data_IF_282714970061
#
_entry.id   IF_282714970061
#
_cell.length_a   1.000
_cell.length_b   1.000
_cell.length_c   1.000
_cell.angle_alpha   90.00
_cell.angle_beta   90.00
_cell.angle_gamma   90.00
#
_symmetry.space_group_name_H-M   'P 1'
#
loop_
_entity.id
_entity.type
_entity.pdbx_description
1 polymer ?
#
# COMPACT_ATOMS: atom_id res chain seq x y z
N UNK A 1 70.31 47.33 10.84
CA UNK A 1 69.93 46.44 10.63
C UNK A 1 68.65 45.82 10.61
N UNK A 2 67.58 46.55 10.96
CA UNK A 2 66.38 45.79 11.20
C UNK A 2 65.39 46.07 10.00
N UNK A 3 65.51 46.74 9.02
CA UNK A 3 64.42 46.44 7.87
C UNK A 3 64.39 44.76 6.98
N UNK A 4 65.50 43.95 7.28
CA UNK A 4 65.76 42.57 6.37
C UNK A 4 64.60 41.70 6.99
N UNK A 5 64.65 41.82 8.67
CA UNK A 5 64.01 41.16 9.38
C UNK A 5 62.41 41.40 9.21
N UNK A 6 62.04 42.47 9.25
CA UNK A 6 60.71 42.79 8.63
C UNK A 6 59.87 42.20 7.58
N UNK A 7 60.80 42.68 6.22
CA UNK A 7 60.53 41.89 5.07
C UNK A 7 60.45 40.73 5.32
N UNK A 8 61.17 39.68 5.97
CA UNK A 8 61.20 38.26 5.90
C UNK A 8 59.82 37.16 6.57
N UNK A 9 59.63 38.54 7.70
CA UNK A 9 58.47 38.13 8.71
C UNK A 9 56.85 38.53 7.32
N UNK A 10 57.18 39.36 6.68
CA UNK A 10 56.28 39.98 5.47
C UNK A 10 55.32 38.91 4.57
N UNK A 11 56.78 38.46 4.26
CA UNK A 11 56.72 37.68 3.14
C UNK A 11 56.39 36.10 3.74
N UNK A 12 56.77 35.21 4.67
CA UNK A 12 56.45 34.26 5.37
C UNK A 12 54.91 34.54 5.73
N UNK A 13 54.00 35.39 6.36
CA UNK A 13 52.92 35.88 6.69
C UNK A 13 52.26 35.59 4.87
N UNK A 14 52.43 36.32 3.81
CA UNK A 14 51.93 36.09 2.96
C UNK A 14 51.79 34.55 2.11
N UNK A 15 52.80 34.12 2.38
CA UNK A 15 53.29 33.04 1.92
C UNK A 15 51.73 31.51 2.59
N UNK A 16 52.40 31.81 4.07
CA UNK A 16 51.03 30.92 5.14
C UNK A 16 49.91 31.33 4.51
N UNK A 17 49.14 32.36 4.03
CA UNK A 17 48.07 33.01 3.55
C UNK A 17 47.73 32.21 2.37
N UNK A 18 48.46 32.37 1.52
CA UNK A 18 48.55 31.81 0.21
C UNK A 18 48.46 29.97 0.03
N UNK A 19 49.12 29.59 1.29
CA UNK A 19 49.36 28.38 1.77
C UNK A 19 47.86 27.54 1.90
N UNK A 20 47.27 28.41 2.78
CA UNK A 20 46.10 28.89 3.85
C UNK A 20 45.19 28.41 2.39
N UNK A 21 44.69 29.55 1.93
CA UNK A 21 43.78 29.78 0.89
C UNK A 21 44.10 28.75 -0.41
N UNK A 22 44.90 27.90 -0.65
CA UNK A 22 45.49 26.75 -1.79
C UNK A 22 44.68 25.43 -1.07
N UNK A 23 45.24 25.14 0.40
CA UNK A 23 44.62 23.95 1.20
C UNK A 23 43.07 24.29 1.08
N UNK A 24 42.16 25.51 1.81
CA UNK A 24 41.05 25.66 1.42
C UNK A 24 40.09 25.13 0.92
N UNK A 25 40.87 25.46 -0.93
CA UNK A 25 40.11 25.54 -1.69
C UNK A 25 40.61 23.88 -2.48
N UNK A 26 41.20 23.36 -2.01
CA UNK A 26 41.71 22.07 -2.07
C UNK A 26 40.51 20.75 -1.20
N UNK A 27 40.26 21.34 -0.36
CA UNK A 27 39.03 20.86 0.85
C UNK A 27 37.57 21.08 0.36
N UNK A 28 37.56 22.18 -0.59
CA UNK A 28 35.98 22.68 -0.68
C UNK A 28 35.77 21.64 -2.24
N UNK A 29 36.93 21.61 -2.98
CA UNK A 29 36.54 20.99 -3.88
C UNK A 29 36.65 19.63 -3.71
N UNK A 30 37.31 18.69 -2.72
CA UNK A 30 36.95 17.56 -2.39
C UNK A 30 35.73 17.54 -1.45
N UNK A 31 34.52 18.37 -1.55
CA UNK A 31 32.98 18.03 -1.16
C UNK A 31 32.56 17.53 -2.45
N UNK A 32 32.66 15.82 -2.49
CA UNK A 32 31.97 14.57 -3.35
C UNK A 32 30.86 15.29 -2.88
N UNK A 33 29.88 16.22 -3.53
CA UNK A 33 28.79 16.32 -3.24
C UNK A 33 27.98 14.93 -4.19
N UNK A 34 27.41 14.03 -3.77
CA UNK A 34 26.69 12.92 -3.96
C UNK A 34 25.97 13.95 -5.58
N UNK A 35 26.94 13.50 -6.09
CA UNK A 35 25.74 13.91 -7.60
C UNK A 35 24.90 12.54 -7.68
N UNK A 36 23.49 13.13 -7.39
CA UNK A 36 22.79 11.81 -7.88
C UNK A 36 22.41 12.38 -9.18
N UNK A 37 22.94 11.26 -9.93
CA UNK A 37 22.57 11.39 -11.44
C UNK A 37 21.24 10.97 -11.09
N UNK A 38 19.77 11.97 -11.42
CA UNK A 38 18.92 11.65 -12.42
C UNK A 38 19.14 10.97 -13.46
N UNK A 39 18.90 10.12 -13.37
CA UNK A 39 18.84 9.16 -14.84
C UNK A 39 17.89 9.96 -15.63
N UNK A 40 18.10 10.56 -16.53
CA UNK A 40 16.65 10.70 -17.66
C UNK A 40 16.05 9.34 -18.10
N UNK A 41 16.26 8.84 -17.83
CA UNK A 41 15.58 7.35 -17.79
C UNK A 41 15.16 7.41 -16.60
N UNK A 42 13.80 7.56 -16.22
CA UNK A 42 13.01 6.32 -15.30
C UNK A 42 12.82 5.40 -16.12
N UNK A 43 13.06 4.77 -16.28
CA UNK A 43 12.88 3.29 -16.05
C UNK A 43 11.38 3.14 -15.51
N UNK A 44 10.65 3.42 -16.00
CA UNK A 44 9.21 2.53 -15.09
C UNK A 44 9.53 0.97 -15.40
N UNK A 45 10.21 0.54 -15.09
CA UNK A 45 10.44 -0.98 -14.13
C UNK A 45 10.14 -0.69 -13.34
N UNK A 46 8.67 -1.87 -13.20
CA UNK A 46 7.62 -1.64 -12.42
C UNK A 46 7.99 -1.76 -10.52
N UNK A 47 9.56 -1.35 -10.43
CA UNK A 47 9.93 -1.44 -9.02
C UNK A 47 10.06 -0.46 -8.29
N UNK A 48 9.68 0.81 -8.55
CA UNK A 48 9.73 1.95 -7.31
C UNK A 48 8.36 2.61 -6.83
N UNK A 49 6.93 2.12 -7.46
CA UNK A 49 5.47 2.60 -6.57
C UNK A 49 5.27 1.17 -6.28
N UNK A 50 4.74 0.78 -5.12
CA UNK A 50 4.03 -0.63 -4.92
C UNK A 50 2.49 -0.35 -5.51
N UNK A 51 2.49 -1.27 -6.60
CA UNK A 51 1.17 -0.80 -6.68
C UNK A 51 0.43 -2.11 -6.73
N UNK A 52 -0.87 -2.34 -7.00
CA UNK A 52 -1.45 -3.80 -6.37
C UNK A 52 -1.65 -4.41 -7.51
N UNK A 53 -1.17 -5.39 -7.62
CA UNK A 53 -0.82 -6.67 -8.54
C UNK A 53 -2.65 -7.16 -9.38
N UNK A 54 -2.46 -6.80 -10.61
CA UNK A 54 -3.54 -7.20 -11.27
C UNK A 54 -3.61 -9.16 -11.19
N UNK A 55 -4.96 -8.81 -10.41
CA UNK A 55 -5.32 -10.57 -10.15
C UNK A 55 -6.52 -11.55 -11.11
N UNK A 56 -7.64 -10.69 -12.14
CA UNK A 56 -7.81 -11.41 -12.83
C UNK A 56 -7.36 -12.65 -13.64
N UNK A 57 -8.29 -13.67 -13.37
CA UNK A 57 -7.81 -14.74 -13.86
C UNK A 57 -6.90 -15.79 -12.87
N UNK A 58 -6.35 -14.93 -11.79
CA UNK A 58 -5.45 -15.81 -10.92
C UNK A 58 -6.84 -16.82 -9.52
N UNK A 59 -5.86 -17.53 -9.52
CA UNK A 59 -6.70 -18.40 -8.07
C UNK A 59 -6.57 -17.75 -6.54
N UNK A 60 -8.12 -17.75 -5.82
CA UNK A 60 -7.88 -17.03 -4.57
C UNK A 60 -6.88 -18.43 -3.74
N UNK A 61 -5.79 -17.80 -3.59
CA UNK A 61 -4.98 -18.48 -2.89
C UNK A 61 -5.88 -19.04 -1.07
N UNK A 62 -5.12 -20.59 -0.95
CA UNK A 62 -6.09 -20.74 0.27
C UNK A 62 -5.32 -20.79 1.62
N UNK A 63 -6.00 -19.56 2.44
CA UNK A 63 -5.10 -18.76 3.47
C UNK A 63 -6.22 -18.71 4.50
N UNK A 64 -5.12 -18.78 5.65
CA UNK A 64 -6.22 -19.14 7.00
C UNK A 64 -6.11 -17.69 7.30
N UNK A 65 -6.98 -17.23 7.54
CA UNK A 65 -7.97 -15.84 8.70
C UNK A 65 -8.26 -16.15 9.61
N UNK A 66 -8.35 -14.86 10.50
CA UNK A 66 -9.32 -15.00 11.79
C UNK A 66 -10.22 -13.91 11.81
N UNK A 67 -11.42 -14.48 12.08
CA UNK A 67 -12.72 -13.50 12.74
C UNK A 67 -12.48 -12.76 13.58
N UNK A 68 -13.91 -11.63 13.29
CA UNK A 68 -13.59 -10.58 15.12
C UNK A 68 -14.00 -11.40 16.11
N UNK A 69 -14.26 -12.63 16.33
CA UNK A 69 -14.72 -13.47 17.14
C UNK A 69 -13.67 -14.16 17.64
N UNK A 70 -12.21 -14.68 16.70
CA UNK A 70 -10.77 -15.05 17.45
C UNK A 70 -11.06 -16.63 16.53
N UNK A 71 -11.90 -16.88 15.88
CA UNK A 71 -12.28 -18.06 15.11
C UNK A 71 -11.23 -17.66 13.24
N UNK A 72 -10.63 -19.03 13.42
CA UNK A 72 -9.91 -19.58 12.27
C UNK A 72 -10.63 -19.96 11.10
N UNK A 73 -11.07 -19.24 10.18
CA UNK A 73 -11.42 -19.14 8.88
C UNK A 73 -10.44 -19.55 7.41
N UNK A 74 -11.13 -20.44 6.76
CA UNK A 74 -9.72 -20.50 5.50
C UNK A 74 -10.94 -19.74 4.25
N UNK A 75 -9.74 -18.61 3.41
CA UNK A 75 -10.64 -18.67 2.22
C UNK A 75 -10.98 -19.16 1.28
N UNK A 76 -11.08 -20.73 1.76
CA UNK A 76 -11.32 -22.04 0.56
C UNK A 76 -12.92 -22.30 1.16
N UNK A 77 -13.16 -22.46 2.39
CA UNK A 77 -14.38 -22.08 3.42
C UNK A 77 -15.19 -21.28 2.48
N UNK A 78 -14.96 -20.12 2.01
CA UNK A 78 -16.14 -18.92 1.54
C UNK A 78 -16.77 -18.90 0.55
N UNK A 79 -16.31 -20.10 -0.67
CA UNK A 79 -16.32 -20.40 -2.21
C UNK A 79 -17.70 -21.34 -2.04
N UNK A 80 -18.33 -21.06 -1.18
CA UNK A 80 -19.41 -22.05 -1.18
C UNK A 80 -21.00 -21.00 -2.24
N UNK A 81 -20.47 -19.75 -2.19
CA UNK A 81 -21.09 -19.08 -3.09
C UNK A 81 -20.13 -17.83 -4.26
N UNK A 82 -20.75 -17.27 -5.24
CA UNK A 82 -19.87 -16.24 -5.68
C UNK A 82 -19.36 -15.45 -4.27
N UNK A 83 -18.10 -14.45 -4.58
CA UNK A 83 -17.84 -13.91 -3.02
C UNK A 83 -17.11 -12.94 -3.45
N UNK A 84 -17.51 -11.56 -3.29
CA UNK A 84 -17.08 -10.07 -3.10
C UNK A 84 -16.14 -9.63 -1.59
N UNK A 85 -14.92 -9.53 -1.75
CA UNK A 85 -13.71 -9.52 -0.72
C UNK A 85 -13.70 -7.88 -0.90
N UNK A 86 -13.29 -7.00 0.29
CA UNK A 86 -12.93 -5.79 0.49
C UNK A 86 -11.87 -5.73 1.20
N UNK A 87 -10.99 -5.31 1.06
CA UNK A 87 -9.76 -5.23 1.60
C UNK A 87 -9.76 -3.62 2.29
N UNK A 88 -9.98 -3.54 3.27
CA UNK A 88 -9.79 -2.44 4.13
C UNK A 88 -9.59 -2.24 5.53
N UNK A 89 -9.30 -0.90 6.06
CA UNK A 89 -8.85 -0.50 7.06
C UNK A 89 -9.85 0.35 7.71
N UNK A 90 -9.41 1.28 9.39
CA UNK A 90 -10.45 2.21 9.57
C UNK A 90 -10.23 3.54 9.24
N UNK A 91 -8.76 3.84 9.21
CA UNK A 91 -7.84 5.13 9.02
C UNK A 91 -7.74 5.25 7.64
N UNK A 92 -8.41 3.97 6.59
CA UNK A 92 -7.82 4.40 5.02
C UNK A 92 -9.36 5.66 4.91
N UNK A 93 -9.27 6.65 4.26
CA UNK A 93 -10.05 7.53 4.28
C UNK A 93 -11.20 7.19 2.52
N UNK A 94 -10.46 6.31 1.63
CA UNK A 94 -11.13 6.04 0.65
C UNK A 94 -12.15 4.74 1.27
N UNK A 95 -11.31 3.97 1.69
CA UNK A 95 -12.39 2.65 2.32
C UNK A 95 -13.27 3.09 3.22
N UNK A 96 -13.40 4.23 3.79
CA UNK A 96 -14.15 4.44 4.91
C UNK A 96 -15.88 5.30 3.62
N UNK A 97 -15.38 5.93 2.78
CA UNK A 97 -16.64 6.37 1.85
C UNK A 97 -16.99 5.06 1.36
N UNK A 98 -16.47 4.09 0.90
CA UNK A 98 -17.25 2.96 0.20
C UNK A 98 -17.88 1.91 0.64
N UNK A 99 -17.29 1.86 2.50
CA UNK A 99 -18.51 0.67 3.47
C UNK A 99 -19.78 0.72 3.14
N UNK A 100 -20.68 1.97 3.61
CA UNK A 100 -22.15 2.20 3.21
C UNK A 100 -22.19 1.87 1.72
N UNK A 101 -21.85 1.72 0.70
CA UNK A 101 -21.70 1.04 -0.57
C UNK A 101 -21.93 -0.45 -0.67
N UNK A 102 -21.02 -1.07 -0.18
CA UNK A 102 -20.85 -2.61 0.46
C UNK A 102 -21.96 -2.80 1.23
N UNK A 103 -22.54 -2.13 2.44
CA UNK A 103 -23.43 -2.46 3.03
C UNK A 103 -25.03 -2.96 2.53
N UNK A 104 -24.65 -1.49 1.36
CA UNK A 104 -26.51 -1.98 0.79
C UNK A 104 -26.14 -2.96 -0.10
N UNK A 105 -24.87 -3.22 -1.21
CA UNK A 105 -24.71 -4.01 -1.93
C UNK A 105 -25.38 -5.79 -1.03
N UNK A 106 -24.18 -5.67 -0.07
CA UNK A 106 -25.06 -6.96 0.80
C UNK A 106 -26.32 -7.70 0.58
N UNK A 107 -26.74 -6.30 1.42
CA UNK A 107 -28.11 -6.37 1.55
C UNK A 107 -28.99 -6.94 0.54
N UNK A 108 -28.76 -6.13 -0.87
CA UNK A 108 -29.05 -6.65 -2.15
C UNK A 108 -29.26 -7.97 -3.09
N UNK A 109 -27.73 -8.45 -2.17
CA UNK A 109 -27.10 -9.27 -3.48
C UNK A 109 -26.44 -11.29 -1.61
N UNK A 110 -27.43 -10.71 -1.02
CA UNK A 110 -26.81 -11.69 0.16
C UNK A 110 -27.10 -13.31 -0.15
N UNK A 111 -27.92 -13.44 -0.78
CA UNK A 111 -28.51 -14.68 -1.15
C UNK A 111 -28.09 -15.14 -2.37
N UNK A 112 -27.47 -14.54 -3.24
CA UNK A 112 -26.51 -14.67 -4.05
C UNK A 112 -25.33 -14.96 -4.29
N UNK A 113 -24.63 -13.81 -3.23
CA UNK A 113 -23.49 -13.60 -3.49
C UNK A 113 -22.53 -13.09 -2.04
N UNK A 114 -22.01 -13.71 -1.56
CA UNK A 114 -21.17 -13.73 -0.16
C UNK A 114 -20.44 -12.59 -0.45
N UNK A 115 -20.57 -11.41 0.82
CA UNK A 115 -19.67 -10.06 0.64
C UNK A 115 -19.01 -10.43 1.83
N UNK A 116 -17.77 -10.54 2.05
CA UNK A 116 -16.71 -10.11 3.30
C UNK A 116 -15.36 -8.98 3.36
N UNK A 117 -15.43 -8.30 4.36
CA UNK A 117 -14.30 -7.69 4.64
C UNK A 117 -12.93 -8.08 5.31
N UNK A 118 -12.09 -7.88 4.22
CA UNK A 118 -10.55 -8.33 5.08
C UNK A 118 -9.89 -7.11 5.74
N UNK A 119 -9.62 -7.11 7.02
CA UNK A 119 -9.41 -5.87 7.65
C UNK A 119 -7.64 -6.31 7.70
N UNK A 120 -6.93 -5.47 7.48
CA UNK A 120 -5.14 -5.54 7.60
C UNK A 120 -4.70 -4.56 8.26
N UNK A 121 -5.68 -3.86 9.39
CA UNK A 121 -4.40 -3.14 10.40
C UNK A 121 -4.94 -3.61 11.17
N UNK A 122 -6.79 -3.12 11.12
CA UNK A 122 -7.23 -3.14 13.29
C UNK A 122 -6.82 -4.23 13.89
N UNK A 123 -7.31 -3.80 15.11
CA UNK A 123 -7.93 -4.42 15.95
C UNK A 123 -9.42 -5.51 15.87
N UNK A 124 -9.49 -6.73 16.22
CA UNK A 124 -10.98 -6.84 16.09
C UNK A 124 -12.06 -6.27 16.81
N UNK A 125 -11.48 -5.85 18.13
CA UNK A 125 -12.53 -4.39 18.16
C UNK A 125 -13.29 -3.41 16.91
N UNK A 126 -11.53 -3.05 17.14
CA UNK A 126 -11.62 -1.71 16.03
C UNK A 126 -12.46 -2.16 14.83
N UNK A 127 -12.17 -2.87 14.41
CA UNK A 127 -12.55 -3.35 12.74
C UNK A 127 -13.93 -3.28 13.15
N UNK A 128 -14.56 -4.32 13.45
CA UNK A 128 -15.98 -4.83 14.50
C UNK A 128 -16.83 -3.71 14.27
N UNK A 129 -16.78 -2.56 15.73
CA UNK A 129 -16.97 -1.66 15.60
C UNK A 129 -17.06 -0.34 14.83
N UNK A 130 -16.21 -0.25 14.04
CA UNK A 130 -15.96 0.87 13.01
C UNK A 130 -16.76 0.24 11.67
N UNK A 131 -16.79 -0.49 11.26
CA UNK A 131 -17.87 -1.16 10.28
C UNK A 131 -18.75 -1.51 10.68
N UNK A 132 -19.66 -1.50 11.89
CA UNK A 132 -20.66 -1.33 12.72
C UNK A 132 -21.23 0.16 12.14
N UNK A 133 -20.37 0.99 12.45
CA UNK A 133 -21.00 2.46 12.50
C UNK A 133 -21.18 3.07 10.70
N UNK A 134 -20.75 1.82 9.67
CA UNK A 134 -20.85 1.99 8.42
C UNK A 134 -22.14 1.20 7.86
N UNK A 135 -22.99 0.57 8.85
CA UNK A 135 -23.69 -0.66 8.88
C UNK A 135 -23.29 -1.62 7.83
N UNK A 136 -22.38 -1.55 8.13
CA UNK A 136 -22.25 -3.84 7.69
C UNK A 136 -22.50 -4.52 8.69
N UNK A 137 -23.13 -5.83 8.11
CA UNK A 137 -23.27 -6.67 8.96
C UNK A 137 -22.64 -8.02 7.89
N UNK A 138 -21.70 -8.16 7.08
CA UNK A 138 -21.52 -8.88 6.21
C UNK A 138 -20.26 -9.49 7.33
N UNK A 139 -19.53 -10.62 6.66
CA UNK A 139 -18.35 -11.22 7.14
C UNK A 139 -17.28 -10.23 7.71
N UNK A 140 -16.49 -10.39 9.02
CA UNK A 140 -15.14 -9.81 8.52
C UNK A 140 -13.94 -10.16 9.25
N UNK A 141 -12.94 -10.42 8.50
CA UNK A 141 -12.20 -11.39 8.43
C UNK A 141 -10.54 -10.30 9.06
N UNK A 142 -9.97 -11.13 9.88
CA UNK A 142 -7.98 -10.06 10.08
C UNK A 142 -7.01 -10.69 9.01
N UNK A 143 -6.28 -10.37 8.79
CA UNK A 143 -5.53 -10.12 8.21
C UNK A 143 -3.90 -9.66 8.91
N UNK A 144 -3.87 -10.33 10.28
CA UNK A 144 -3.08 -9.96 11.13
C UNK A 144 -1.47 -10.26 11.13
N UNK A 145 -1.25 -11.06 9.80
CA UNK A 145 0.17 -11.34 9.71
C UNK A 145 0.35 -10.78 8.13
N UNK A 146 -0.47 -9.84 7.70
CA UNK A 146 -0.28 -9.73 6.48
C UNK A 146 0.23 -10.85 5.01
N UNK A 147 -0.79 -11.70 5.32
CA UNK A 147 -0.38 -13.02 4.90
C UNK A 147 -0.92 -12.89 3.32
N UNK A 148 -2.59 -12.36 3.51
CA UNK A 148 -3.05 -12.41 2.40
C UNK A 148 -3.18 -11.08 1.53
N UNK A 149 -2.65 -10.08 1.86
CA UNK A 149 -2.18 -9.06 1.01
C UNK A 149 -1.03 -9.06 0.19
N UNK A 150 -0.08 -10.00 1.33
CA UNK A 150 1.60 -10.51 0.64
C UNK A 150 1.16 -11.92 -0.44
N UNK A 151 0.40 -12.40 -0.43
CA UNK A 151 0.31 -13.62 -1.99
C UNK A 151 -0.53 -13.20 -2.56
N UNK A 152 -1.70 -12.11 -2.41
CA UNK A 152 -2.22 -11.23 -3.14
C UNK A 152 -1.82 -10.32 -4.06
N UNK A 153 0.08 -9.81 -3.61
CA UNK A 153 0.15 -8.68 -3.95
C UNK A 153 -0.53 -6.89 -4.10
N UNK A 154 -0.91 -7.57 -2.76
CA UNK A 154 -1.97 -5.96 -2.79
C UNK A 154 -1.06 -5.22 -1.85
N UNK A 155 -0.58 -3.71 -2.27
CA UNK A 155 0.45 -2.84 -1.63
C UNK A 155 -0.64 -1.40 -0.92
N UNK A 156 -2.01 -1.33 -1.32
CA UNK A 156 -2.52 -0.49 -1.24
C UNK A 156 -4.05 -0.74 -0.66
N UNK A 157 -4.80 -0.15 0.04
CA UNK A 157 -6.00 -0.70 -0.02
C UNK A 157 -6.71 0.81 -0.36
N UNK A 158 -8.19 0.81 -0.69
CA UNK A 158 -9.05 -0.48 -0.71
C UNK A 158 -8.97 -1.08 -1.97
N UNK A 159 -8.78 -2.73 -2.15
CA UNK A 159 -9.39 -3.21 -3.03
C UNK A 159 -10.34 -3.97 -3.01
N UNK A 160 -10.78 -4.27 -3.88
CA UNK A 160 -12.65 -5.25 -4.40
C UNK A 160 -11.86 -6.39 -5.21
N UNK A 161 -12.87 -7.29 -4.77
CA UNK A 161 -12.74 -8.60 -5.55
C UNK A 161 -13.24 -9.54 -5.65
N UNK A 162 -13.92 -9.59 -7.18
CA UNK A 162 -15.09 -10.57 -7.23
C UNK A 162 -14.39 -12.08 -7.70
N UNK A 163 -14.92 -13.07 -7.28
CA UNK A 163 -14.51 -14.13 -7.24
C UNK A 163 -15.82 -15.17 -7.09
N UNK A 164 -15.37 -16.09 -8.63
CA UNK A 164 -16.51 -16.95 -8.80
C UNK A 164 -16.83 -18.46 -7.72
N UNK A 165 -17.58 -19.17 -7.94
CA UNK A 165 -17.26 -20.49 -7.12
C UNK A 165 -16.44 -20.90 -7.12
N UNK A 166 -15.38 -21.25 -8.70
CA UNK A 166 -14.50 -21.76 -8.72
C UNK A 166 -13.19 -21.65 -8.10
N UNK A 167 -13.41 -20.25 -7.07
CA UNK A 167 -12.00 -19.62 -6.55
C UNK A 167 -11.59 -18.77 -7.64
N UNK A 168 -11.88 -18.42 -8.84
CA UNK A 168 -10.85 -17.20 -10.15
C UNK A 168 -11.69 -15.79 -9.47
N UNK A 169 -10.71 -15.22 -10.04
CA UNK A 169 -10.53 -14.11 -9.95
C UNK A 169 -11.13 -13.18 -11.09
N UNK A 170 -12.36 -13.18 -11.09
CA UNK A 170 -13.36 -12.61 -12.26
C UNK A 170 -12.84 -10.89 -12.17
N UNK A 171 -13.07 -10.23 -11.27
CA UNK A 171 -13.08 -8.90 -11.42
C UNK A 171 -12.17 -8.19 -10.27
N UNK A 172 -11.40 -6.86 -10.12
CA UNK A 172 -10.65 -6.47 -9.00
C UNK A 172 -11.14 -4.66 -9.53
N UNK A 173 -11.20 -4.11 -8.37
CA UNK A 173 -11.30 -2.85 -8.13
C UNK A 173 -10.37 -2.30 -7.14
N UNK A 174 -9.21 -1.77 -7.52
CA UNK A 174 -7.95 -0.81 -6.94
C UNK A 174 -8.16 0.75 -6.64
N UNK A 175 -8.04 1.01 -5.34
CA UNK A 175 -9.10 2.39 -4.98
C UNK A 175 -10.48 2.26 -5.12
N UNK A 176 -11.10 3.19 -4.47
CA UNK A 176 -12.39 2.96 -3.84
C UNK A 176 -13.51 2.93 -4.66
N UNK A 177 -14.75 2.09 -4.29
CA UNK A 177 -15.62 1.48 -5.46
C UNK A 177 -17.19 2.28 -5.24
N UNK A 178 -17.46 3.03 -6.46
CA UNK A 178 -18.71 3.51 -6.59
C UNK A 178 -19.91 2.34 -6.16
N UNK A 179 -21.02 2.71 -6.58
CA UNK A 179 -22.15 2.04 -6.17
C UNK A 179 -23.01 1.41 -7.90
N UNK A 180 -22.42 1.71 -8.80
CA UNK A 180 -22.51 1.46 -10.03
C UNK A 180 -20.97 0.31 -10.50
N UNK A 181 -20.32 0.78 -10.31
CA UNK A 181 -18.96 -0.20 -10.17
C UNK A 181 -19.22 -1.04 -9.80
N UNK A 182 -19.45 -1.16 -8.83
CA UNK A 182 -19.75 -2.60 -7.52
C UNK A 182 -21.17 -3.12 -8.03
N UNK A 183 -22.37 -2.71 -8.26
CA UNK A 183 -23.37 -3.25 -9.45
C UNK A 183 -22.88 -3.92 -10.73
N UNK A 184 -22.17 -3.18 -11.40
CA UNK A 184 -21.35 -4.19 -12.42
C UNK A 184 -20.61 -4.92 -12.43
N UNK A 185 -20.10 -4.97 -11.08
CA UNK A 185 -18.80 -5.89 -11.02
C UNK A 185 -19.60 -7.26 -10.46
N UNK A 186 -20.89 -7.15 -9.44
CA UNK A 186 -21.50 -8.42 -9.31
C UNK A 186 -22.07 -8.78 -10.61
N UNK A 187 -22.98 -7.93 -10.77
CA UNK A 187 -23.52 -8.68 -12.34
C UNK A 187 -22.54 -9.23 -13.34
N UNK A 188 -21.54 -9.03 -13.35
CA UNK A 188 -20.29 -10.12 -14.10
C UNK A 188 -20.51 -11.02 -13.84
N UNK A 189 -19.92 -11.28 -12.22
CA UNK A 189 -20.40 -12.22 -11.12
C UNK A 189 -21.52 -12.96 -11.34
N UNK A 190 -22.33 -12.81 -11.57
CA UNK A 190 -23.26 -13.92 -11.46
C UNK A 190 -23.69 -14.45 -12.53
N UNK A 191 -23.07 -13.62 -14.29
CA UNK A 191 -22.82 -14.65 -15.55
C UNK A 191 -22.51 -16.27 -15.70
#
# INVERSE_FOLDING_TARGET
MPARTRFFKQALIVFLIALFGFVTTRIVNDTDTPSYKLSNSIDFSSDGIATNTLLIGSELPAINLENVDGQEVSTQSLLNKPLVINVWYSTCEPCRRELPTLANADTQYRDQVRFVGVNIKDSATVAKEFAAQYGVEFELLLDKNGLFISQLGIATAPVTLAIDQQGVIVGQKAGEISASELDELVKELLK
#
